data_IF_062808638487
#
_entry.id   IF_062808638487
#
_cell.length_a   1.000
_cell.length_b   1.000
_cell.length_c   1.000
_cell.angle_alpha   90.00
_cell.angle_beta   90.00
_cell.angle_gamma   90.00
#
_symmetry.space_group_name_H-M   'P 1'
#
loop_
_entity.id
_entity.type
_entity.pdbx_description
1 polymer ?
#
# COMPACT_ATOMS: atom_id res chain seq x y z
N UNK A 1 31.36 1.05 -2.32
CA UNK A 1 31.61 0.38 -3.59
C UNK A 1 31.37 -1.30 -4.17
N UNK A 2 30.95 -1.32 -5.18
CA UNK A 2 30.49 -2.63 -5.44
C UNK A 2 28.76 -3.32 -5.44
N UNK A 3 28.31 -2.08 -6.35
CA UNK A 3 27.17 -1.91 -6.46
C UNK A 3 26.80 -2.09 -7.93
N UNK A 4 25.84 -2.94 -8.92
CA UNK A 4 26.01 -2.94 -10.21
C UNK A 4 25.52 -2.40 -10.44
N UNK A 5 25.78 -1.56 -11.74
CA UNK A 5 25.02 -0.68 -12.64
C UNK A 5 23.75 -0.72 -12.95
N UNK A 6 23.45 -2.11 -13.67
CA UNK A 6 22.11 -2.61 -13.81
C UNK A 6 21.09 -2.29 -12.39
N UNK A 7 21.80 -2.45 -11.31
CA UNK A 7 20.74 -2.01 -10.07
C UNK A 7 20.10 -0.41 -10.23
N UNK A 8 21.09 0.45 -10.30
CA UNK A 8 20.86 1.08 -10.49
C UNK A 8 19.93 2.37 -11.60
N UNK A 9 20.08 1.75 -12.70
CA UNK A 9 19.78 2.34 -14.18
C UNK A 9 17.77 1.44 -13.25
N UNK A 10 17.99 0.43 -13.45
CA UNK A 10 16.44 -0.32 -13.05
C UNK A 10 16.22 0.83 -11.98
N UNK A 11 16.71 0.77 -10.80
CA UNK A 11 16.07 1.72 -9.85
C UNK A 11 15.61 3.25 -10.10
N UNK A 12 16.27 3.16 -10.58
CA UNK A 12 16.12 4.92 -11.79
C UNK A 12 15.01 5.06 -12.64
N UNK A 13 14.81 4.06 -13.41
CA UNK A 13 14.00 3.70 -14.47
C UNK A 13 12.60 3.64 -13.40
N UNK A 14 12.19 3.04 -11.96
CA UNK A 14 11.62 2.66 -11.41
C UNK A 14 11.20 3.75 -10.90
N UNK A 15 11.84 4.79 -10.12
CA UNK A 15 11.83 5.88 -9.63
C UNK A 15 11.06 6.87 -10.56
N UNK A 16 11.51 7.15 -12.07
CA UNK A 16 10.71 7.63 -13.08
C UNK A 16 9.23 7.44 -13.47
N UNK A 17 8.95 5.77 -13.41
CA UNK A 17 7.48 5.30 -13.82
C UNK A 17 6.63 5.98 -12.77
N UNK A 18 7.10 5.46 -11.63
CA UNK A 18 6.37 5.98 -10.34
C UNK A 18 6.11 7.82 -10.13
N UNK A 19 7.32 8.77 -10.70
CA UNK A 19 7.11 10.45 -10.55
C UNK A 19 6.01 10.59 -11.53
N UNK A 20 6.35 10.00 -12.58
CA UNK A 20 4.82 9.97 -14.25
C UNK A 20 3.85 9.54 -13.48
N UNK A 21 2.96 8.79 -13.08
CA UNK A 21 1.93 8.21 -12.14
C UNK A 21 1.69 7.40 -12.81
N UNK A 22 2.61 6.71 -13.50
CA UNK A 22 2.76 5.30 -14.58
C UNK A 22 3.38 3.90 -13.86
N UNK A 23 3.12 4.14 -12.77
CA UNK A 23 4.08 2.81 -11.80
C UNK A 23 4.02 1.47 -12.08
N UNK A 24 5.32 1.21 -12.77
CA UNK A 24 5.44 -0.28 -12.75
C UNK A 24 5.79 -1.02 -11.52
N UNK A 25 5.44 -2.74 -11.47
CA UNK A 25 5.93 -3.07 -10.14
C UNK A 25 7.27 -3.26 -9.94
N UNK A 26 7.98 -3.53 -8.78
CA UNK A 26 9.67 -3.89 -8.88
C UNK A 26 10.05 -4.99 -9.36
N UNK A 27 8.58 -6.03 -9.16
CA UNK A 27 8.70 -7.24 -10.14
C UNK A 27 8.88 -7.45 -11.66
N UNK A 28 7.97 -6.46 -12.31
CA UNK A 28 8.13 -6.24 -13.70
C UNK A 28 9.44 -5.67 -13.94
N UNK A 29 10.29 -4.42 -13.48
CA UNK A 29 11.38 -3.85 -13.54
C UNK A 29 12.43 -5.37 -13.48
N UNK A 30 12.03 -6.13 -12.18
CA UNK A 30 13.04 -7.24 -12.42
C UNK A 30 13.38 -8.61 -13.30
N UNK A 31 12.00 -8.22 -14.03
CA UNK A 31 12.09 -9.53 -14.80
C UNK A 31 12.17 -9.01 -16.61
N UNK A 32 12.15 -7.32 -16.58
CA UNK A 32 12.27 -6.75 -17.98
C UNK A 32 13.85 -6.48 -17.81
N UNK A 33 14.42 -6.51 -17.03
CA UNK A 33 15.92 -6.19 -16.92
C UNK A 33 16.88 -7.56 -16.29
N UNK A 34 16.16 -8.55 -15.95
CA UNK A 34 16.98 -9.44 -15.55
C UNK A 34 17.38 -9.35 -14.44
N UNK A 35 17.15 -8.61 -13.09
CA UNK A 35 17.75 -8.42 -11.47
C UNK A 35 16.73 -8.68 -10.78
N UNK A 36 17.56 -9.05 -9.53
CA UNK A 36 16.55 -9.25 -8.52
C UNK A 36 16.01 -8.27 -8.30
N UNK A 37 14.68 -8.48 -7.87
CA UNK A 37 13.71 -7.51 -7.34
C UNK A 37 14.21 -6.52 -5.47
N UNK A 38 15.39 -7.54 -4.81
CA UNK A 38 15.69 -7.19 -3.84
C UNK A 38 16.49 -5.81 -4.05
N UNK A 39 17.53 -6.22 -4.77
CA UNK A 39 18.60 -5.38 -5.71
C UNK A 39 18.11 -4.29 -5.89
N UNK A 40 17.09 -4.24 -6.91
CA UNK A 40 16.52 -3.20 -7.63
C UNK A 40 16.11 -2.27 -6.21
N UNK A 41 15.38 -3.02 -5.27
CA UNK A 41 14.73 -1.94 -3.76
C UNK A 41 16.09 -1.61 -3.16
N UNK A 42 17.06 -1.96 -3.13
CA UNK A 42 17.96 -1.54 -2.46
C UNK A 42 18.50 -0.26 -2.97
N UNK A 43 18.84 -0.38 -4.15
CA UNK A 43 19.22 0.81 -5.26
C UNK A 43 18.28 1.76 -5.30
N UNK A 44 17.00 1.76 -5.12
CA UNK A 44 15.86 2.51 -5.01
C UNK A 44 15.68 3.64 -3.59
N UNK A 45 16.30 3.04 -2.58
CA UNK A 45 16.18 3.33 -1.23
C UNK A 45 17.33 4.06 -1.13
N UNK A 46 18.45 4.21 -1.39
CA UNK A 46 19.63 4.74 -1.52
C UNK A 46 18.91 5.99 -2.69
N UNK A 47 18.73 5.97 -4.14
CA UNK A 47 18.64 6.78 -5.00
C UNK A 47 17.26 7.93 -4.03
N UNK A 48 16.62 7.46 -3.61
CA UNK A 48 15.40 8.49 -2.55
C UNK A 48 16.41 8.95 -1.56
N UNK A 49 17.26 9.00 -1.01
CA UNK A 49 18.15 9.31 0.19
C UNK A 49 19.00 9.83 -0.47
N UNK A 50 19.98 9.61 -1.59
CA UNK A 50 21.06 10.69 -1.89
C UNK A 50 20.39 11.90 -2.94
N UNK A 51 19.36 11.56 -3.19
CA UNK A 51 19.10 12.74 -4.40
C UNK A 51 17.64 13.43 -4.01
N UNK A 52 17.46 12.93 -2.25
CA UNK A 52 16.12 13.99 -1.59
C UNK A 52 15.26 13.63 -2.51
N UNK A 53 14.49 12.69 -3.26
CA UNK A 53 13.31 12.05 -3.96
C UNK A 53 12.01 12.24 -3.16
N UNK A 54 11.55 12.91 -3.39
CA UNK A 54 10.31 13.01 -2.39
C UNK A 54 9.00 12.35 -3.67
N UNK A 55 8.60 10.79 -3.32
CA UNK A 55 8.26 9.86 -3.90
C UNK A 55 6.51 10.23 -3.83
N UNK A 56 5.48 10.25 -4.53
CA UNK A 56 4.04 10.52 -4.14
C UNK A 56 3.98 9.44 -3.52
N UNK A 57 3.26 10.11 -2.08
CA UNK A 57 2.37 9.43 -1.15
C UNK A 57 1.32 8.43 -2.26
N UNK A 58 1.45 7.50 -2.20
CA UNK A 58 -0.53 7.53 -2.49
C UNK A 58 -1.42 7.49 -1.73
N UNK A 59 -2.29 8.49 -2.18
CA UNK A 59 -3.54 8.92 -1.32
C UNK A 59 -4.17 7.69 -0.74
N UNK A 60 -4.37 7.46 0.34
CA UNK A 60 -4.85 6.52 0.83
C UNK A 60 -6.61 6.44 0.76
N UNK A 61 -7.14 7.42 0.24
CA UNK A 61 -8.34 7.68 0.12
C UNK A 61 -8.81 7.17 -1.41
N UNK A 62 -7.78 6.96 -2.30
CA UNK A 62 -7.83 6.56 -3.58
C UNK A 62 -7.52 4.93 -3.59
N UNK A 63 -6.76 4.50 -2.45
CA UNK A 63 -6.93 3.24 -2.56
C UNK A 63 -8.25 2.77 -1.88
N UNK A 64 -8.97 2.93 -0.88
CA UNK A 64 -9.78 2.51 -0.72
C UNK A 64 -10.99 2.25 -1.40
N UNK A 65 -11.22 3.59 -2.56
CA UNK A 65 -12.22 3.61 -3.67
C UNK A 65 -11.81 2.37 -4.82
N UNK A 66 -10.72 2.45 -4.83
CA UNK A 66 -10.42 1.50 -5.54
C UNK A 66 -10.45 -0.43 -5.44
N UNK A 67 -10.15 -0.50 -3.82
CA UNK A 67 -10.40 -1.90 -3.53
C UNK A 67 -11.89 -1.93 -3.44
N UNK A 68 -12.56 -0.84 -2.79
CA UNK A 68 -13.76 -1.37 -2.58
C UNK A 68 -14.76 -1.34 -4.21
N UNK A 69 -13.96 -1.06 -4.88
CA UNK A 69 -14.86 -1.47 -6.33
C UNK A 69 -14.79 -2.87 -6.67
N UNK A 70 -13.51 -3.40 -6.43
CA UNK A 70 -12.98 -4.39 -6.73
C UNK A 70 -13.69 -5.53 -5.69
N UNK A 71 -13.51 -5.38 -4.91
CA UNK A 71 -14.24 -6.63 -3.76
C UNK A 71 -15.82 -6.01 -3.66
N UNK A 72 -16.27 -5.39 -4.32
CA UNK A 72 -17.88 -5.32 -4.68
C UNK A 72 -18.59 -4.99 -2.83
N UNK A 73 -17.96 -3.84 -2.55
CA UNK A 73 -18.67 -3.54 -1.35
C UNK A 73 -19.53 -2.01 -0.96
N UNK A 74 -20.32 -2.40 -0.64
CA UNK A 74 -21.39 -0.98 -0.49
C UNK A 74 -20.86 0.29 -0.06
N UNK A 75 -21.84 1.33 -0.87
CA UNK A 75 -20.82 2.56 -0.64
C UNK A 75 -21.03 2.96 0.96
N UNK A 76 -21.81 2.44 1.90
CA UNK A 76 -21.77 2.39 3.44
C UNK A 76 -20.37 2.11 4.17
N UNK A 77 -20.34 0.87 3.93
CA UNK A 77 -18.82 0.48 3.72
C UNK A 77 -17.28 1.53 3.28
N UNK A 78 -17.48 1.82 2.37
CA UNK A 78 -16.64 2.64 1.78
C UNK A 78 -16.45 3.76 2.75
N UNK A 79 -17.57 4.35 2.50
CA UNK A 79 -17.28 5.79 3.84
C UNK A 79 -17.23 5.77 4.87
N UNK A 80 -17.42 4.46 5.54
CA UNK A 80 -17.32 3.99 7.02
C UNK A 80 -15.35 3.89 7.32
N UNK A 81 -15.24 3.41 6.32
CA UNK A 81 -13.42 2.82 5.86
C UNK A 81 -12.83 4.51 5.57
N UNK A 82 -13.50 5.30 5.28
CA UNK A 82 -12.73 6.45 4.93
C UNK A 82 -12.49 7.27 6.63
N UNK A 83 -13.64 7.00 7.13
CA UNK A 83 -13.57 8.12 8.66
C UNK A 83 -12.70 6.94 9.68
N UNK A 84 -12.95 5.71 9.56
CA UNK A 84 -11.62 5.20 10.01
C UNK A 84 -10.12 5.42 9.39
N UNK A 85 -10.16 5.75 8.57
CA UNK A 85 -8.49 6.11 8.34
C UNK A 85 -8.11 7.63 8.34
N UNK A 86 -9.41 8.20 8.25
CA UNK A 86 -9.50 9.66 8.89
C UNK A 86 -9.13 9.71 10.26
N UNK A 87 -9.39 8.86 11.11
CA UNK A 87 -9.29 8.89 12.88
C UNK A 87 -7.94 8.22 12.65
N UNK A 88 -7.44 7.59 12.29
CA UNK A 88 -6.29 6.60 12.38
C UNK A 88 -4.82 7.70 11.56
N UNK A 89 -5.42 8.89 10.73
CA UNK A 89 -4.51 9.63 10.70
C UNK A 89 -4.36 11.00 11.70
N UNK A 90 -5.04 10.93 12.85
CA UNK A 90 -5.28 11.95 12.79
C UNK A 90 -4.65 11.59 14.69
N UNK A 91 -4.44 10.53 15.22
CA UNK A 91 -3.81 9.84 15.99
C UNK A 91 -2.03 9.34 15.54
N UNK A 92 -1.65 9.37 14.58
CA UNK A 92 -0.48 9.42 13.78
C UNK A 92 -0.44 7.61 13.94
N UNK A 93 -1.37 6.63 13.87
CA UNK A 93 -1.26 5.75 13.53
C UNK A 93 -0.62 4.91 12.27
N UNK A 94 -0.94 5.95 11.06
CA UNK A 94 -0.28 5.41 9.47
C UNK A 94 0.59 5.69 9.66
N UNK A 95 1.80 6.74 10.64
CA UNK A 95 2.94 7.07 10.00
C UNK A 95 3.95 5.66 10.25
N UNK A 96 4.64 5.99 8.64
CA UNK A 96 5.40 4.26 8.56
C UNK A 96 4.96 3.47 7.92
N UNK A 97 3.78 3.35 7.67
CA UNK A 97 2.75 2.25 7.08
C UNK A 97 3.25 2.08 5.53
N UNK A 98 2.72 1.34 5.56
CA UNK A 98 1.92 0.64 4.03
C UNK A 98 0.73 1.42 3.53
N UNK A 99 0.16 2.60 2.67
CA UNK A 99 -1.14 3.38 2.39
C UNK A 99 -2.10 2.08 2.11
N UNK A 100 -1.45 1.03 1.44
CA UNK A 100 -2.56 -0.51 0.36
C UNK A 100 -3.08 -0.75 1.67
N UNK A 101 -1.97 -1.55 2.48
CA UNK A 101 -2.61 -2.43 3.72
C UNK A 101 -3.30 -1.51 4.84
N UNK A 102 -2.87 -0.54 5.05
CA UNK A 102 -3.96 0.29 5.81
C UNK A 102 -5.13 0.74 5.21
N UNK A 103 -5.46 0.98 4.16
CA UNK A 103 -6.47 1.23 3.26
C UNK A 103 -7.35 -0.32 3.70
N UNK A 104 -6.55 -1.12 2.93
CA UNK A 104 -7.28 -2.31 3.20
C UNK A 104 -7.97 -3.07 4.41
N UNK A 105 -6.92 -2.73 5.48
CA UNK A 105 -7.94 -3.07 6.92
C UNK A 105 -8.68 -2.03 7.57
N UNK A 106 -8.68 -0.99 6.85
CA UNK A 106 -9.92 0.11 7.13
C UNK A 106 -11.23 -0.16 6.99
N UNK A 107 -10.94 -0.99 5.45
CA UNK A 107 -11.95 -1.50 5.10
C UNK A 107 -12.38 -2.59 5.32
N UNK A 108 -11.59 -3.33 5.90
CA UNK A 108 -12.21 -4.96 6.52
C UNK A 108 -12.58 -4.46 7.74
N UNK A 109 -11.94 -3.46 8.71
CA UNK A 109 -12.70 -3.18 9.88
C UNK A 109 -14.55 -2.56 9.78
N UNK A 110 -14.33 -1.59 8.69
CA UNK A 110 -15.81 -1.27 8.13
C UNK A 110 -16.68 -2.00 7.69
N UNK A 111 -16.07 -3.42 7.18
CA UNK A 111 -16.69 -4.65 6.53
C UNK A 111 -17.65 -5.60 7.85
N UNK A 112 -16.58 -5.54 8.81
CA UNK A 112 -16.85 -6.46 10.47
C UNK A 112 -18.13 -5.49 10.85
N UNK A 113 -18.19 -3.80 10.83
CA UNK A 113 -18.95 -2.95 11.36
C UNK A 113 -20.18 -2.94 10.82
N UNK A 114 -20.64 -2.73 9.80
CA UNK A 114 -21.25 -2.80 8.66
C UNK A 114 -22.60 -4.50 8.69
N UNK A 115 -21.92 -5.53 9.32
CA UNK A 115 -21.90 -7.03 8.87
C UNK A 115 -22.12 -7.11 7.29
N UNK A 116 -20.79 -6.71 6.92
CA UNK A 116 -20.50 -7.16 5.19
C UNK A 116 -19.98 -8.40 5.27
N UNK A 117 -20.31 -9.56 4.27
CA UNK A 117 -19.62 -10.77 4.19
C UNK A 117 -18.34 -11.04 3.25
N UNK A 118 -17.48 -10.80 4.19
CA UNK A 118 -16.03 -10.53 3.10
C UNK A 118 -15.16 -10.75 3.97
N UNK A 119 -14.27 -11.96 3.66
CA UNK A 119 -13.13 -12.54 4.75
C UNK A 119 -12.09 -11.24 4.30
N UNK A 120 -10.83 -11.44 5.14
CA UNK A 120 -9.37 -11.13 4.84
C UNK A 120 -8.93 -11.40 3.65
N UNK A 121 -9.26 -12.59 2.95
CA UNK A 121 -9.08 -13.00 1.76
C UNK A 121 -9.36 -12.12 0.57
N UNK A 122 -10.84 -11.88 0.16
CA UNK A 122 -10.93 -11.09 -0.67
C UNK A 122 -10.95 -9.39 -0.80
N UNK A 123 -10.43 -9.25 0.64
CA UNK A 123 -9.79 -8.05 0.62
C UNK A 123 -8.38 -8.02 0.16
N UNK A 124 -7.84 -8.80 0.51
CA UNK A 124 -6.10 -9.17 0.53
C UNK A 124 -5.69 -8.95 -1.12
N UNK A 125 -6.55 -10.06 -1.49
CA UNK A 125 -6.85 -10.02 -3.34
C UNK A 125 -7.14 -8.58 -4.01
N UNK A 126 -8.17 -8.37 -3.78
CA UNK A 126 -8.54 -6.62 -3.79
C UNK A 126 -7.38 -5.97 -3.93
N UNK A 127 -7.01 -5.90 -3.14
CA UNK A 127 -5.90 -4.85 -2.34
C UNK A 127 -4.06 -5.49 -2.94
N UNK A 128 -4.18 -6.61 -3.03
CA UNK A 128 -3.09 -6.95 -3.83
C UNK A 128 -1.89 -6.99 -2.46
N UNK A 129 -2.62 -7.11 -1.02
CA UNK A 129 -1.43 -7.82 -0.05
C UNK A 129 -1.65 -9.09 0.17
N UNK A 130 -0.84 -9.37 1.27
CA UNK A 130 -1.13 -10.21 1.96
C UNK A 130 -2.50 -10.72 3.20
N UNK A 131 -2.92 -11.83 3.36
CA UNK A 131 -4.00 -11.44 4.89
C UNK A 131 -3.48 -11.27 5.84
N UNK A 132 -2.23 -11.82 6.15
CA UNK A 132 -1.06 -11.44 7.34
C UNK A 132 -1.25 -10.08 7.60
N UNK A 133 -1.00 -9.19 6.38
CA UNK A 133 -0.83 -7.57 6.45
C UNK A 133 -1.86 -7.41 6.79
N UNK A 134 -3.26 -7.44 6.19
CA UNK A 134 -4.44 -7.16 6.76
C UNK A 134 -5.01 -7.69 8.07
N UNK A 135 -4.43 -8.90 8.54
CA UNK A 135 -4.76 -8.97 10.11
C UNK A 135 -3.91 -8.33 10.93
N UNK A 136 -2.64 -8.01 10.90
CA UNK A 136 -1.64 -7.01 11.71
C UNK A 136 -2.34 -5.92 11.72
N UNK A 137 -2.35 -5.10 10.75
CA UNK A 137 -3.19 -3.29 10.83
C UNK A 137 -4.54 -3.41 11.15
N UNK A 138 -5.73 -3.98 10.95
CA UNK A 138 -6.98 -4.45 11.20
C UNK A 138 -6.60 -4.83 13.33
N UNK A 139 -5.88 -5.45 13.76
CA UNK A 139 -5.59 -5.88 15.15
C UNK A 139 -4.95 -4.03 15.76
N UNK A 140 -4.21 -3.78 14.96
CA UNK A 140 -3.65 -2.37 15.52
C UNK A 140 -5.06 -0.80 15.50
N UNK A 141 -5.62 -1.35 14.11
CA UNK A 141 -6.70 -0.16 13.99
C UNK A 141 -7.37 -0.31 15.21
N UNK A 142 -7.91 -1.70 15.24
CA UNK A 142 -9.41 -2.02 16.18
C UNK A 142 -9.32 -2.03 17.66
N UNK A 143 -7.77 -1.44 18.32
CA UNK A 143 -6.98 -1.49 19.45
C UNK A 143 -7.21 0.09 19.67
N UNK A 144 -6.46 0.60 18.37
CA UNK A 144 -6.83 2.08 18.86
C UNK A 144 -7.69 2.92 18.63
N UNK A 145 -8.81 2.81 18.20
CA UNK A 145 -10.17 3.44 17.84
C UNK A 145 -10.86 2.72 18.92
N UNK A 146 -10.98 1.70 19.97
CA UNK A 146 -11.39 0.78 20.84
C UNK A 146 -12.99 0.62 19.97
N UNK A 147 -12.71 -0.07 18.72
CA UNK A 147 -14.04 -0.81 18.42
C UNK A 147 -14.00 -2.35 18.42
#
# INVERSE_FOLDING_TARGET
RGRSIPGLIAASLYAACRNTETPRTLTDVANGINIKRKDIARCYRLLLRELDLKMPVVNPIRCISRISSIAELSEKTKRKAVEILDQATKIELSAGKDPMGLAAAALYLSCVINGENKTQKDIAVAAGVTEVTIRNRYKGLKEALEI
#
